data_IF_958236670261
#
_entry.id   IF_958236670261
#
_cell.length_a   1.000
_cell.length_b   1.000
_cell.length_c   1.000
_cell.angle_alpha   90.00
_cell.angle_beta   90.00
_cell.angle_gamma   90.00
#
_symmetry.space_group_name_H-M   'P 1'
#
loop_
_entity.id
_entity.type
_entity.pdbx_description
1 polymer ?
#
# COMPACT_ATOMS: atom_id res chain seq x y z
N UNK A 1 -25.13 -23.98 -20.03
CA UNK A 1 -25.09 -24.20 -17.89
C UNK A 1 -24.74 -23.28 -17.63
N UNK A 2 -25.25 -22.25 -17.07
CA UNK A 2 -24.83 -21.26 -16.03
C UNK A 2 -23.33 -21.57 -15.08
N UNK A 3 -22.64 -20.70 -15.24
CA UNK A 3 -21.27 -20.92 -14.45
C UNK A 3 -21.90 -20.05 -13.03
N UNK A 4 -21.28 -21.26 -11.96
CA UNK A 4 -21.27 -20.85 -10.94
C UNK A 4 -21.14 -19.87 -10.17
N UNK A 5 -21.57 -19.25 -9.05
CA UNK A 5 -20.91 -17.49 -8.79
C UNK A 5 -19.74 -17.76 -8.38
N UNK A 6 -19.36 -18.91 -7.44
CA UNK A 6 -17.36 -19.22 -7.52
C UNK A 6 -16.35 -19.29 -8.70
N UNK A 7 -17.50 -19.15 -10.02
CA UNK A 7 -16.49 -19.60 -11.02
C UNK A 7 -16.04 -18.06 -11.59
N UNK A 8 -17.04 -17.16 -11.18
CA UNK A 8 -17.01 -15.26 -12.16
C UNK A 8 -15.98 -14.74 -11.31
N UNK A 9 -15.47 -14.79 -10.39
CA UNK A 9 -14.91 -13.81 -9.90
C UNK A 9 -13.75 -15.00 -8.55
N UNK A 10 -12.18 -14.30 -8.51
CA UNK A 10 -11.05 -14.89 -8.14
C UNK A 10 -10.95 -14.06 -6.38
N UNK A 11 -11.81 -14.36 -5.21
CA UNK A 11 -11.50 -13.97 -4.22
C UNK A 11 -9.69 -13.72 -3.52
N UNK A 12 -9.33 -12.95 -3.28
CA UNK A 12 -8.01 -12.36 -2.94
C UNK A 12 -7.83 -12.17 -1.59
N UNK A 13 -7.44 -12.87 -0.35
CA UNK A 13 -6.92 -12.03 0.81
C UNK A 13 -6.40 -11.10 0.63
N UNK A 14 -6.69 -9.95 1.57
CA UNK A 14 -6.00 -8.39 1.98
C UNK A 14 -4.42 -8.98 2.08
N UNK A 15 -3.77 -9.88 3.13
CA UNK A 15 -3.16 -10.55 3.73
C UNK A 15 -1.81 -11.42 2.58
N UNK A 16 -2.04 -11.03 1.72
CA UNK A 16 -1.71 -12.06 0.13
C UNK A 16 -0.53 -11.00 -0.04
N UNK A 17 -0.86 -9.40 -0.25
CA UNK A 17 -0.46 -8.19 -0.88
C UNK A 17 0.43 -7.74 0.43
N UNK A 18 1.60 -8.18 1.14
CA UNK A 18 2.57 -7.94 1.97
C UNK A 18 3.81 -7.35 0.77
N UNK A 19 4.12 -6.12 0.91
CA UNK A 19 5.35 -5.83 0.86
C UNK A 19 6.70 -6.40 1.46
N UNK A 20 7.45 -6.88 1.27
CA UNK A 20 8.47 -7.81 2.50
C UNK A 20 9.68 -7.20 1.92
N UNK A 21 10.14 -6.97 0.72
CA UNK A 21 11.34 -6.27 0.08
C UNK A 21 11.14 -4.89 0.38
N UNK A 22 12.39 -3.98 0.46
CA UNK A 22 12.54 -3.05 0.21
C UNK A 22 12.04 -2.25 -1.27
N UNK A 23 11.40 -1.77 -1.74
CA UNK A 23 11.29 -1.61 -3.12
C UNK A 23 11.78 -0.13 -3.20
N UNK A 24 12.88 -0.15 -4.31
CA UNK A 24 13.21 1.26 -4.60
C UNK A 24 12.35 2.43 -5.07
N UNK A 25 12.56 3.86 -4.46
CA UNK A 25 11.38 4.48 -4.51
C UNK A 25 12.70 6.22 -4.11
N UNK A 26 12.94 6.71 -4.69
CA UNK A 26 13.54 8.00 -4.33
C UNK A 26 12.54 9.30 -4.23
N UNK A 27 12.89 9.99 -3.11
CA UNK A 27 11.77 10.86 -2.66
C UNK A 27 12.32 12.21 -3.58
N UNK A 28 11.19 13.44 -3.53
CA UNK A 28 11.58 14.12 -4.42
C UNK A 28 11.13 15.43 -3.81
N UNK A 29 10.52 15.04 -2.92
CA UNK A 29 9.99 16.58 -1.55
C UNK A 29 9.64 15.53 -0.46
N UNK A 30 8.91 15.93 0.68
CA UNK A 30 8.23 15.91 1.99
C UNK A 30 7.13 14.80 1.76
N UNK A 31 6.65 13.91 0.03
CA UNK A 31 5.73 13.33 -0.18
C UNK A 31 5.51 11.93 1.70
N UNK A 32 6.69 11.67 1.57
CA UNK A 32 6.78 10.90 2.59
C UNK A 32 6.28 10.80 3.81
N UNK A 33 6.77 12.28 4.33
CA UNK A 33 6.23 12.66 5.92
C UNK A 33 4.66 13.01 5.96
N UNK A 34 4.28 13.62 4.55
CA UNK A 34 3.01 14.01 4.30
C UNK A 34 2.30 12.72 4.24
N UNK A 35 2.55 11.93 3.89
CA UNK A 35 2.17 10.42 3.93
C UNK A 35 1.44 9.52 4.91
N UNK A 36 2.67 9.54 5.73
CA UNK A 36 3.21 9.31 7.10
C UNK A 36 2.30 9.58 8.25
N UNK A 37 1.88 11.35 8.02
CA UNK A 37 0.95 12.14 8.85
C UNK A 37 -0.29 11.74 8.92
N UNK A 38 -1.02 11.61 7.48
CA UNK A 38 -2.12 11.53 7.05
C UNK A 38 -2.68 9.81 7.56
N UNK A 39 -1.40 8.87 7.08
CA UNK A 39 -2.08 7.83 7.42
C UNK A 39 -1.93 7.63 8.82
N UNK A 40 -1.34 8.09 9.94
CA UNK A 40 -1.37 8.27 11.27
C UNK A 40 -3.27 8.77 11.94
N UNK A 41 -3.67 9.91 11.24
CA UNK A 41 -4.82 10.68 11.35
C UNK A 41 -5.47 9.80 10.35
N UNK A 42 -5.36 8.67 9.72
CA UNK A 42 -6.57 8.49 8.72
C UNK A 42 -7.44 9.00 7.57
N UNK A 43 -6.37 9.99 7.07
CA UNK A 43 -7.00 11.05 6.37
C UNK A 43 -6.71 10.04 4.58
N UNK A 44 -7.68 10.27 4.14
CA UNK A 44 -7.57 9.57 2.85
C UNK A 44 -6.59 10.28 1.74
N UNK A 45 -6.01 9.54 0.82
CA UNK A 45 -5.24 11.00 0.27
C UNK A 45 -5.28 10.40 -1.05
N UNK A 46 -5.08 11.19 -2.15
CA UNK A 46 -5.24 11.42 -3.40
C UNK A 46 -3.61 11.33 -4.21
N UNK A 47 -3.18 10.50 -4.81
CA UNK A 47 -1.95 10.81 -5.93
C UNK A 47 -1.90 11.00 -6.94
N UNK A 48 -1.69 12.19 -7.44
CA UNK A 48 -2.06 13.38 -8.81
C UNK A 48 -0.37 12.95 -9.36
N UNK A 49 -0.52 13.11 -10.46
CA UNK A 49 0.44 13.15 -11.58
C UNK A 49 0.50 12.73 -13.09
N UNK A 50 0.86 12.73 -13.86
CA UNK A 50 1.31 12.30 -15.36
C UNK A 50 1.57 10.85 -14.92
N UNK A 51 1.03 9.73 -15.69
CA UNK A 51 1.60 8.31 -16.11
C UNK A 51 3.46 8.39 -16.12
N UNK A 52 3.52 7.05 -15.60
CA UNK A 52 5.41 6.89 -15.13
C UNK A 52 5.97 7.56 -13.83
N UNK A 53 4.95 8.75 -13.71
CA UNK A 53 5.78 9.64 -12.00
C UNK A 53 5.97 8.49 -11.20
N UNK A 54 6.07 7.46 -10.75
CA UNK A 54 6.15 6.97 -9.69
C UNK A 54 5.39 6.42 -8.56
N UNK A 55 3.82 7.50 -8.82
CA UNK A 55 3.09 7.05 -7.94
C UNK A 55 2.40 5.49 -7.03
N UNK A 56 2.41 4.69 -8.03
CA UNK A 56 2.01 3.40 -7.62
C UNK A 56 3.66 2.74 -7.22
N UNK A 57 4.73 3.24 -7.41
CA UNK A 57 5.89 2.76 -6.59
C UNK A 57 5.78 3.27 -5.21
N UNK A 58 5.44 4.64 -5.45
CA UNK A 58 5.73 5.16 -4.00
C UNK A 58 4.59 4.79 -2.86
N UNK A 59 2.92 4.46 -3.42
CA UNK A 59 2.53 3.25 -2.28
C UNK A 59 3.10 2.34 -1.92
N UNK A 60 3.81 1.38 -3.11
CA UNK A 60 4.44 0.00 -2.50
C UNK A 60 6.02 0.61 -1.90
N UNK A 61 6.38 1.20 -1.86
CA UNK A 61 7.64 2.23 -0.77
C UNK A 61 6.97 2.29 0.51
N UNK A 62 5.63 3.02 0.58
CA UNK A 62 5.20 3.28 2.14
C UNK A 62 4.61 2.22 2.49
N UNK A 63 4.01 1.43 1.75
CA UNK A 63 3.41 0.31 2.25
C UNK A 63 4.52 -0.87 2.84
N UNK A 64 5.26 -0.77 2.29
CA UNK A 64 6.40 -1.45 3.00
C UNK A 64 6.70 -0.53 4.67
N UNK A 65 7.39 0.22 4.17
CA UNK A 65 7.93 1.56 5.39
C UNK A 65 6.96 1.91 6.39
N UNK A 66 5.59 1.13 6.41
CA UNK A 66 4.88 1.47 7.25
C UNK A 66 4.36 0.12 8.10
N UNK A 67 4.62 -0.54 7.71
CA UNK A 67 4.59 -2.43 7.82
C UNK A 67 6.27 -2.67 8.91
N UNK A 68 7.03 -2.00 8.41
CA UNK A 68 8.43 -2.20 8.92
C UNK A 68 8.60 -1.40 10.30
N UNK A 69 7.69 0.12 10.38
CA UNK A 69 7.54 0.87 11.39
C UNK A 69 6.39 -0.09 12.58
N UNK A 70 5.53 -0.94 12.16
CA UNK A 70 4.46 -1.26 12.82
C UNK A 70 4.97 -2.46 13.34
N UNK A 71 6.02 -3.40 12.54
CA UNK A 71 6.43 -4.42 13.36
C UNK A 71 7.35 -4.24 14.55
N UNK A 72 7.74 -2.85 14.65
CA UNK A 72 8.79 -2.28 15.17
C UNK A 72 7.83 -1.92 16.55
N UNK A 73 6.56 -1.34 16.74
CA UNK A 73 6.29 -0.82 17.53
C UNK A 73 5.20 -1.77 18.19
N UNK A 74 5.56 -3.22 18.09
CA UNK A 74 4.76 -4.31 18.77
C UNK A 74 3.61 -4.46 17.99
N UNK A 75 3.13 -4.20 17.04
CA UNK A 75 1.75 -4.26 16.12
C UNK A 75 2.29 -5.62 14.97
N UNK A 76 1.12 -7.04 15.67
CA UNK A 76 1.46 -7.75 15.04
C UNK A 76 0.97 -7.89 13.66
N UNK A 77 0.12 -7.36 13.35
CA UNK A 77 -0.96 -7.20 12.21
C UNK A 77 -0.82 -6.38 10.92
N UNK A 78 -0.06 -6.79 9.71
CA UNK A 78 0.83 -5.98 9.04
C UNK A 78 -0.88 -5.46 8.57
N UNK A 79 -1.04 -4.31 8.09
CA UNK A 79 -2.44 -3.84 7.25
C UNK A 79 -1.80 -3.34 5.65
N UNK A 80 -1.80 -4.43 4.84
CA UNK A 80 -0.89 -3.97 3.65
C UNK A 80 -2.03 -2.60 2.67
N UNK A 81 -0.91 -1.96 3.01
CA UNK A 81 -1.85 -0.40 1.42
C UNK A 81 -2.17 -1.15 0.28
N UNK A 82 -3.54 -1.37 -0.16
CA UNK A 82 -4.10 -2.17 -1.18
C UNK A 82 -4.49 -1.18 -2.39
N UNK A 83 -3.81 -1.07 -3.62
CA UNK A 83 -4.34 0.23 -4.78
C UNK A 83 -4.89 -0.52 -5.58
N UNK A 84 -6.57 -0.38 -5.93
CA UNK A 84 -6.67 -1.09 -7.22
C UNK A 84 -6.93 -0.02 -8.51
#
# INVERSE_FOLDING_TARGET
>A
MAKTTEELFKRHSIEEYIVSEEPFYLAVSDEIDIFEAAFAERVPVLLKGPTGTGKTRFVEYMSWRLNKQSAKNGRRDPTPLVTV
#
